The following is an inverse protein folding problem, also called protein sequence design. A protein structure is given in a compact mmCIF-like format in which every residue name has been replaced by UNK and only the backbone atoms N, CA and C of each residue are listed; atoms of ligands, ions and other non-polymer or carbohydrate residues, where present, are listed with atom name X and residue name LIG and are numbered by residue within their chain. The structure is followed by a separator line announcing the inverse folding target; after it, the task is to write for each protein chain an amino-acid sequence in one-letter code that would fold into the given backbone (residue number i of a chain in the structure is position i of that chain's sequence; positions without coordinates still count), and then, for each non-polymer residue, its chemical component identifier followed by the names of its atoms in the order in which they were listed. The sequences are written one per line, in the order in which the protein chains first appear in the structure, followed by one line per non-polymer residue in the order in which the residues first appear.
data_IF_157494771501
#
_entry.id   IF_157494771501
#
_cell.length_a   1.000
_cell.length_b   1.000
_cell.length_c   1.000
_cell.angle_alpha   90.00
_cell.angle_beta   90.00
_cell.angle_gamma   90.00
#
_symmetry.space_group_name_H-M   'P 1'
#
loop_
_entity.id
_entity.type
_entity.pdbx_description
1 polymer ?
#
# COMPACT_ATOMS: atom_id res chain seq x y z
N UNK A 1 -26.06 17.07 27.26
CA UNK A 1 -25.67 17.79 26.10
C UNK A 1 -26.85 17.97 25.11
N UNK A 2 -26.76 19.43 24.26
CA UNK A 2 -27.60 19.70 22.92
C UNK A 2 -27.58 19.16 22.39
N UNK A 3 -29.67 18.75 22.01
CA UNK A 3 -29.66 17.87 21.15
C UNK A 3 -29.27 18.01 19.44
N UNK A 4 -28.79 19.24 19.22
CA UNK A 4 -28.01 19.04 17.86
C UNK A 4 -26.59 18.46 18.17
N UNK A 5 -26.27 18.10 18.71
CA UNK A 5 -24.80 17.30 19.06
C UNK A 5 -24.87 16.09 19.01
N UNK A 6 -26.18 15.26 19.26
CA UNK A 6 -26.14 13.67 19.42
C UNK A 6 -26.62 13.26 17.61
N UNK A 7 -26.56 13.74 17.40
CA UNK A 7 -26.91 13.54 15.48
C UNK A 7 -25.94 13.25 14.46
N UNK A 8 -24.73 13.87 14.66
CA UNK A 8 -23.62 13.41 14.33
C UNK A 8 -23.25 12.49 14.97
N UNK A 9 -22.98 12.30 16.14
CA UNK A 9 -22.15 10.75 16.98
C UNK A 9 -22.85 9.76 16.64
N UNK A 10 -24.66 9.36 16.05
CA UNK A 10 -25.20 8.88 15.38
C UNK A 10 -24.45 8.31 14.39
N UNK A 11 -24.48 8.97 12.94
CA UNK A 11 -24.43 9.21 12.37
C UNK A 11 -22.65 8.63 12.17
N UNK A 12 -21.78 9.04 13.02
CA UNK A 12 -20.46 8.01 13.13
C UNK A 12 -20.71 6.90 13.71
N UNK A 13 -21.66 6.30 14.58
CA UNK A 13 -21.54 4.89 14.93
C UNK A 13 -22.16 4.19 14.27
N UNK A 14 -23.20 4.72 13.33
CA UNK A 14 -24.08 3.82 11.89
C UNK A 14 -23.05 4.02 11.17
N UNK A 15 -22.22 4.89 10.33
CA UNK A 15 -20.91 4.70 9.65
C UNK A 15 -20.55 3.91 10.35
N UNK A 16 -19.68 3.66 11.15
CA UNK A 16 -18.61 2.74 11.76
C UNK A 16 -19.04 1.24 11.78
N UNK A 17 -20.54 0.99 12.25
CA UNK A 17 -20.89 -0.64 12.04
C UNK A 17 -21.41 -0.70 10.98
N UNK A 18 -21.35 -0.05 9.50
CA UNK A 18 -21.55 -0.73 8.56
C UNK A 18 -20.15 -0.98 8.10
N UNK A 19 -18.83 0.32 8.11
CA UNK A 19 -17.86 -0.33 7.96
C UNK A 19 -17.11 -1.21 8.66
N UNK A 20 -17.24 -1.57 9.63
CA UNK A 20 -17.02 -2.90 10.38
C UNK A 20 -17.52 -4.10 10.02
N UNK A 21 -18.87 -3.59 9.86
CA UNK A 21 -19.53 -5.41 9.40
C UNK A 21 -18.70 -6.27 8.59
N UNK A 22 -18.45 -5.53 7.30
CA UNK A 22 -18.08 -6.91 6.39
C UNK A 22 -16.79 -7.80 7.08
N UNK A 23 -15.76 -6.46 7.94
CA UNK A 23 -14.50 -7.66 8.92
C UNK A 23 -14.99 -8.36 9.83
N UNK A 24 -16.04 -8.05 10.45
CA UNK A 24 -16.80 -9.18 11.66
C UNK A 24 -17.14 -9.72 10.90
N UNK A 25 -17.89 -10.11 9.62
CA UNK A 25 -18.47 -11.02 9.05
C UNK A 25 -17.05 -12.03 8.51
N UNK A 26 -16.38 -11.41 8.33
CA UNK A 26 -15.12 -11.85 7.36
C UNK A 26 -14.56 -13.21 8.06
N UNK A 27 -14.43 -12.46 9.87
CA UNK A 27 -13.96 -13.38 11.05
C UNK A 27 -14.29 -13.82 11.67
N UNK A 28 -15.46 -13.81 11.61
CA UNK A 28 -16.85 -14.65 11.84
C UNK A 28 -16.73 -16.25 11.10
N UNK A 29 -16.47 -15.61 9.77
CA UNK A 29 -16.53 -17.02 8.28
C UNK A 29 -15.52 -17.54 8.72
N UNK A 30 -14.08 -17.13 9.43
CA UNK A 30 -12.87 -17.44 8.91
C UNK A 30 -12.78 -18.99 10.41
N UNK A 31 -13.96 -18.19 11.07
CA UNK A 31 -13.88 -19.69 12.32
C UNK A 31 -15.36 -20.70 12.43
N UNK A 32 -15.86 -20.78 11.16
CA UNK A 32 -17.39 -21.15 11.23
C UNK A 32 -16.38 -22.50 10.19
N UNK A 33 -17.10 -24.20 10.79
CA UNK A 33 -16.73 -25.35 10.04
C UNK A 33 -17.22 -25.22 8.34
N UNK A 34 -16.88 -25.96 7.35
CA UNK A 34 -16.64 -25.89 6.46
C UNK A 34 -18.49 -25.94 5.56
N UNK A 35 -19.16 -26.42 6.67
CA UNK A 35 -20.57 -26.91 6.49
C UNK A 35 -21.48 -26.01 6.50
N UNK A 36 -20.96 -24.89 7.74
CA UNK A 36 -21.48 -23.67 8.32
C UNK A 36 -21.63 -22.33 7.42
N UNK A 37 -20.44 -22.65 6.35
CA UNK A 37 -20.01 -21.09 5.97
C UNK A 37 -21.31 -20.44 5.19
N UNK A 38 -22.71 -20.79 5.00
CA UNK A 38 -23.64 -20.19 4.19
C UNK A 38 -24.51 -19.81 5.69
N UNK A 39 -24.74 -20.53 6.68
CA UNK A 39 -25.24 -19.88 8.37
C UNK A 39 -24.74 -18.49 8.06
N UNK A 40 -25.83 -17.69 8.07
CA UNK A 40 -26.52 -16.51 8.49
C UNK A 40 -25.76 -16.06 9.67
N UNK A 41 -25.70 -16.78 11.09
CA UNK A 41 -25.42 -16.75 12.22
C UNK A 41 -23.81 -15.64 12.46
N UNK A 42 -23.80 -14.35 12.85
CA UNK A 42 -22.66 -13.91 13.07
C UNK A 42 -21.81 -14.58 13.98
N UNK A 43 -22.29 -15.16 15.20
CA UNK A 43 -21.64 -15.87 15.97
C UNK A 43 -21.78 -17.64 15.86
N UNK A 44 -20.19 -18.12 15.50
CA UNK A 44 -20.45 -19.59 15.10
C UNK A 44 -20.97 -20.45 15.97
N UNK A 45 -21.82 -21.57 15.21
CA UNK A 45 -22.01 -22.27 16.80
C UNK A 45 -21.33 -23.14 17.06
N UNK A 46 -20.28 -23.94 15.94
CA UNK A 46 -19.21 -24.15 16.61
C UNK A 46 -17.75 -23.79 15.70
N UNK A 47 -17.39 -22.74 17.18
CA UNK A 47 -15.92 -22.31 16.53
C UNK A 47 -15.18 -23.33 16.19
N UNK A 48 -14.20 -23.26 15.33
CA UNK A 48 -12.82 -23.70 15.15
C UNK A 48 -11.80 -23.10 14.83
N UNK A 49 -10.47 -23.42 15.12
CA UNK A 49 -9.50 -23.17 14.77
C UNK A 49 -8.71 -24.19 13.34
N UNK A 50 -8.94 -24.91 13.08
CA UNK A 50 -8.95 -25.72 11.88
C UNK A 50 -8.60 -25.08 10.90
N UNK A 51 -9.80 -24.22 10.33
CA UNK A 51 -9.42 -24.15 9.11
C UNK A 51 -7.49 -22.85 8.90
N UNK A 52 -7.56 -22.30 10.26
CA UNK A 52 -6.06 -21.58 10.52
C UNK A 52 -5.02 -22.54 10.35
N UNK A 53 -5.16 -23.67 10.70
CA UNK A 53 -3.98 -25.08 10.65
C UNK A 53 -3.86 -24.89 9.34
N UNK A 54 -5.11 -25.33 8.24
CA UNK A 54 -4.89 -26.06 7.13
C UNK A 54 -4.30 -24.60 6.44
N UNK A 55 -5.06 -23.55 6.37
CA UNK A 55 -4.00 -22.39 5.70
C UNK A 55 -2.72 -22.25 5.94
N UNK A 56 -2.33 -22.31 7.20
CA UNK A 56 -1.14 -22.11 7.55
C UNK A 56 -0.06 -23.26 7.17
N UNK A 57 -0.13 -24.94 7.26
CA UNK A 57 0.48 -26.19 6.90
C UNK A 57 0.42 -26.74 6.04
N UNK A 58 -0.84 -26.17 5.26
CA UNK A 58 -1.27 -27.24 4.39
C UNK A 58 -0.93 -26.92 3.01
N UNK A 59 -1.11 -25.35 2.78
CA UNK A 59 -1.12 -24.43 1.72
C UNK A 59 0.32 -23.85 1.64
N UNK A 60 0.75 -23.07 0.53
CA UNK A 60 1.69 -22.23 0.22
C UNK A 60 1.25 -20.92 0.55
N UNK A 61 -0.02 -20.45 1.52
CA UNK A 61 0.01 -19.27 2.25
C UNK A 61 0.94 -18.38 2.84
N UNK A 62 2.03 -18.79 3.43
CA UNK A 62 3.12 -18.73 4.07
C UNK A 62 4.38 -17.98 3.15
N UNK A 63 4.13 -18.69 2.53
CA UNK A 63 5.16 -18.27 1.29
C UNK A 63 4.42 -17.11 0.16
N UNK A 64 3.18 -17.01 0.09
CA UNK A 64 2.55 -16.10 -0.75
C UNK A 64 2.25 -14.53 0.58
N UNK A 65 1.65 -15.05 1.54
CA UNK A 65 2.01 -14.12 2.27
C UNK A 65 3.54 -13.13 2.54
N UNK A 66 4.76 -14.05 2.57
CA UNK A 66 6.01 -13.48 2.56
C UNK A 66 6.35 -12.69 1.37
N UNK A 67 6.17 -13.54 0.39
CA UNK A 67 6.05 -12.83 -1.19
C UNK A 67 5.63 -11.18 -1.14
N UNK A 68 4.54 -11.02 -0.57
CA UNK A 68 4.08 -9.56 -0.48
C UNK A 68 4.31 -9.23 0.33
N UNK A 69 4.81 -9.46 1.52
CA UNK A 69 5.63 -8.41 2.68
C UNK A 69 6.59 -8.34 1.96
N UNK A 70 7.55 -8.82 1.25
CA UNK A 70 8.92 -8.58 0.37
C UNK A 70 8.74 -7.10 -0.54
N UNK A 71 8.14 -7.78 -1.22
CA UNK A 71 7.32 -6.65 -2.57
C UNK A 71 6.81 -5.26 -2.00
N UNK A 72 5.94 -5.54 -0.75
CA UNK A 72 5.27 -4.19 -0.52
C UNK A 72 6.32 -3.37 0.17
N UNK A 73 7.40 -4.31 0.79
CA UNK A 73 8.18 -3.53 1.24
C UNK A 73 9.15 -2.52 0.67
N UNK A 74 9.87 -3.36 0.03
CA UNK A 74 10.71 -3.35 -1.33
C UNK A 74 10.42 -1.87 -2.06
N UNK A 75 8.62 -1.92 -2.53
CA UNK A 75 8.42 -0.96 -3.18
C UNK A 75 8.18 0.18 -2.41
N UNK A 76 7.87 0.05 -1.33
CA UNK A 76 7.51 1.24 -0.35
C UNK A 76 8.85 2.03 -0.20
N UNK A 77 9.92 0.91 0.12
CA UNK A 77 11.12 2.00 0.34
C UNK A 77 11.43 2.83 -0.55
N UNK A 78 10.84 2.43 -1.67
CA UNK A 78 11.83 2.72 -3.18
C UNK A 78 11.14 3.85 -3.53
N UNK A 79 9.90 3.62 -3.49
CA UNK A 79 8.98 5.07 -3.67
C UNK A 79 9.09 5.61 -2.47
N UNK A 80 9.42 5.69 -1.19
CA UNK A 80 9.64 6.87 -0.59
C UNK A 80 11.07 7.32 -0.63
N UNK A 81 12.31 6.74 -1.14
CA UNK A 81 13.31 7.20 -1.41
C UNK A 81 13.13 7.80 -2.97
N UNK A 82 12.81 7.15 -3.84
CA UNK A 82 13.44 8.04 -5.30
C UNK A 82 12.29 8.89 -5.15
N UNK A 83 10.97 8.82 -5.06
CA UNK A 83 10.15 9.84 -5.31
C UNK A 83 10.15 11.24 -4.09
N UNK A 84 10.76 10.97 -2.67
CA UNK A 84 10.92 12.06 -2.58
C UNK A 84 12.47 12.44 -2.91
N UNK A 85 13.66 11.81 -3.23
CA UNK A 85 14.75 12.49 -3.68
C UNK A 85 14.32 12.94 -5.05
N UNK A 86 13.60 12.48 -6.13
CA UNK A 86 13.06 13.67 -7.36
C UNK A 86 12.23 14.78 -6.90
N UNK A 87 11.00 14.79 -6.21
CA UNK A 87 10.07 15.47 -5.54
C UNK A 87 11.11 16.56 -5.18
N UNK A 88 12.39 16.62 -4.20
CA UNK A 88 12.99 17.47 -3.79
C UNK A 88 13.98 18.11 -4.91
N UNK A 89 14.90 17.47 -5.68
CA UNK A 89 15.79 18.11 -6.77
C UNK A 89 14.60 18.83 -7.89
N UNK A 90 13.22 18.59 -8.11
CA UNK A 90 12.16 19.01 -9.00
C UNK A 90 11.85 20.61 -8.18
N UNK A 91 11.56 20.36 -7.01
CA UNK A 91 11.17 21.57 -5.93
C UNK A 91 12.53 22.77 -5.94
N UNK A 92 13.74 22.25 -5.49
CA UNK A 92 14.77 23.23 -4.62
C UNK A 92 15.75 23.19 -6.00
N UNK A 93 15.81 22.43 -6.98
CA UNK A 93 17.04 22.80 -7.85
C UNK A 93 16.80 23.19 -9.26
N UNK A 94 17.12 24.51 -9.96
CA UNK A 94 17.16 25.31 -11.10
C UNK A 94 17.77 24.64 -12.18
N UNK A 95 17.19 23.76 -12.82
CA UNK A 95 17.66 23.42 -14.33
C UNK A 95 17.37 23.17 -15.45
N UNK A 96 17.71 23.23 -16.82
CA UNK A 96 16.69 23.21 -17.92
C UNK A 96 15.94 22.20 -18.01
N UNK A 97 15.14 22.74 -19.00
CA UNK A 97 13.80 21.59 -18.90
C UNK A 97 13.13 20.92 -17.69
N UNK A 98 13.24 21.22 -16.38
CA UNK A 98 12.68 21.12 -15.12
C UNK A 98 11.56 21.16 -15.54
N UNK A 99 10.68 22.33 -15.89
CA UNK A 99 8.75 22.24 -15.88
C UNK A 99 8.73 21.29 -17.02
N UNK A 100 9.31 21.27 -18.02
CA UNK A 100 9.23 19.87 -19.15
C UNK A 100 9.14 18.79 -18.59
N UNK A 101 9.96 17.90 -17.44
CA UNK A 101 10.15 16.97 -16.41
C UNK A 101 9.00 16.42 -15.84
N UNK A 102 8.95 17.68 -14.98
CA UNK A 102 7.92 17.41 -14.02
C UNK A 102 6.65 17.73 -15.03
N UNK A 103 6.54 18.05 -15.93
CA UNK A 103 4.98 17.92 -16.73
C UNK A 103 5.00 16.33 -17.58
N UNK A 104 5.93 15.81 -17.78
CA UNK A 104 6.39 14.41 -18.00
C UNK A 104 5.78 13.72 -17.40
N UNK A 105 6.81 13.38 -15.71
CA UNK A 105 6.04 12.99 -15.24
C UNK A 105 4.39 13.16 -14.43
N UNK A 106 4.08 14.30 -14.71
CA UNK A 106 2.06 14.70 -14.09
C UNK A 106 1.77 13.42 -14.93
N UNK A 107 1.98 13.64 -16.66
CA UNK A 107 1.11 12.80 -17.55
C UNK A 107 1.17 11.35 -17.90
N UNK A 108 2.35 10.66 -16.75
CA UNK A 108 2.39 9.19 -16.19
C UNK A 108 1.18 9.28 -15.71
N UNK A 109 0.31 9.87 -14.56
CA UNK A 109 -0.71 9.98 -13.90
C UNK A 109 -2.10 10.12 -14.80
N UNK A 110 -1.71 10.04 -15.72
CA UNK A 110 -3.04 10.17 -16.91
C UNK A 110 -3.30 8.58 -17.46
N UNK A 111 -2.03 7.95 -17.69
CA UNK A 111 -2.10 7.01 -18.42
C UNK A 111 -2.69 5.87 -17.23
N UNK A 112 -4.09 5.32 -17.83
CA UNK A 112 -4.63 3.44 -17.01
C UNK A 112 -3.31 2.72 -16.77
N UNK A 113 -3.22 2.05 -15.69
CA UNK A 113 -2.13 1.58 -15.10
C UNK A 113 -2.22 -0.29 -16.37
N UNK A 114 -3.75 -0.52 -15.91
CA UNK A 114 -4.23 -1.61 -17.07
C UNK A 114 -3.59 -1.54 -18.42
N UNK A 115 -3.67 -0.43 -19.26
CA UNK A 115 -2.80 -0.01 -20.51
C UNK A 115 -1.88 -0.36 -20.27
N UNK A 116 -0.86 -0.74 -19.12
CA UNK A 116 0.99 -0.45 -19.56
C UNK A 116 1.39 -2.31 -18.96
N UNK A 117 -0.18 -3.17 -19.01
CA UNK A 117 0.44 -4.26 -18.44
C UNK A 117 0.78 -4.77 -19.50
N UNK A 118 0.83 -4.83 -20.79
CA UNK A 118 1.00 -5.43 -22.32
C UNK A 118 2.35 -5.36 -22.08
N UNK A 119 2.97 -3.80 -22.51
CA UNK A 119 4.10 -3.46 -22.79
C UNK A 119 4.77 -3.94 -21.52
N UNK A 120 4.17 -4.07 -20.01
CA UNK A 120 5.30 -4.54 -19.14
C UNK A 120 5.87 -5.72 -19.31
N UNK A 121 4.83 -6.55 -19.68
CA UNK A 121 4.98 -8.36 -19.93
C UNK A 121 6.00 -8.47 -21.04
N UNK A 122 5.92 -7.51 -22.14
CA UNK A 122 6.97 -7.45 -23.39
C UNK A 122 8.07 -7.88 -22.94
N UNK A 123 8.31 -6.22 -22.17
CA UNK A 123 9.57 -5.80 -21.60
C UNK A 123 10.06 -6.86 -20.01
N UNK A 124 9.24 -7.59 -19.71
CA UNK A 124 9.58 -8.31 -18.36
C UNK A 124 10.01 -9.97 -19.42
N UNK A 125 9.57 -10.65 -20.65
CA UNK A 125 9.99 -11.37 -21.16
C UNK A 125 11.12 -11.50 -21.87
N UNK A 126 11.67 -9.85 -22.77
CA UNK A 126 12.73 -9.85 -23.30
C UNK A 126 13.82 -9.58 -22.34
N UNK A 127 13.72 -9.16 -21.12
CA UNK A 127 15.32 -9.01 -20.40
C UNK A 127 15.02 -10.55 -19.24
N UNK A 128 13.99 -11.21 -19.74
CA UNK A 128 14.22 -12.90 -18.83
C UNK A 128 13.31 -12.35 -17.06
N UNK A 129 12.88 -11.46 -17.14
CA UNK A 129 12.14 -11.09 -15.54
C UNK A 129 11.07 -11.70 -15.13
N UNK A 130 10.32 -12.38 -16.52
CA UNK A 130 8.96 -13.06 -16.03
C UNK A 130 9.08 -13.93 -15.22
N UNK A 131 8.35 -14.31 -14.36
CA UNK A 131 8.47 -15.60 -13.24
C UNK A 131 9.38 -14.85 -12.13
N UNK A 132 9.43 -13.93 -11.56
CA UNK A 132 11.05 -13.76 -10.88
C UNK A 132 10.40 -12.22 -9.24
N UNK A 133 11.45 -12.12 -8.57
CA UNK A 133 10.55 -10.91 -7.91
C UNK A 133 10.83 -9.58 -8.69
N UNK A 134 11.96 -9.80 -9.78
CA UNK A 134 12.11 -8.10 -10.33
C UNK A 134 10.74 -7.84 -11.79
N UNK A 135 10.27 -8.98 -11.98
CA UNK A 135 9.20 -8.65 -13.16
C UNK A 135 8.20 -8.24 -11.74
N UNK A 136 7.98 -8.77 -10.91
CA UNK A 136 6.97 -7.98 -10.07
C UNK A 136 7.14 -6.29 -9.58
N UNK A 137 8.48 -6.62 -9.15
CA UNK A 137 8.75 -5.14 -8.38
C UNK A 137 8.89 -4.14 -9.05
N UNK A 138 9.19 -4.15 -10.55
CA UNK A 138 10.35 -2.96 -11.17
C UNK A 138 8.97 -1.89 -11.57
N UNK A 139 7.62 -2.07 -11.44
CA UNK A 139 6.63 -0.99 -12.48
C UNK A 139 6.56 -0.51 -11.08
N UNK A 140 6.20 -0.80 -9.94
CA UNK A 140 6.27 -0.23 -8.24
C UNK A 140 7.37 0.59 -8.03
N UNK A 141 8.69 0.72 -8.46
CA UNK A 141 9.62 1.24 -7.86
C UNK A 141 9.83 2.61 -7.54
N UNK A 142 9.23 3.20 -8.68
CA UNK A 142 9.20 4.85 -8.41
C UNK A 142 7.62 5.32 -9.12
N UNK A 143 6.67 6.26 -8.61
CA UNK A 143 5.63 6.21 -8.98
C UNK A 143 5.22 8.09 -9.48
N UNK A 144 4.97 8.57 -10.24
CA UNK A 144 4.70 10.16 -10.82
C UNK A 144 3.80 10.76 -9.43
N UNK A 145 3.07 9.91 -8.69
CA UNK A 145 1.94 10.20 -7.76
C UNK A 145 2.95 10.63 -6.68
N UNK A 146 3.84 9.66 -6.30
CA UNK A 146 4.37 9.91 -4.77
C UNK A 146 5.62 11.37 -5.29
N UNK A 147 6.19 11.48 -6.54
CA UNK A 147 7.04 12.60 -7.45
C UNK A 147 5.85 13.82 -7.41
N UNK A 148 4.92 14.10 -7.81
CA UNK A 148 4.23 14.66 -7.47
C UNK A 148 3.99 15.37 -6.12
N UNK A 149 3.46 14.33 -5.49
CA UNK A 149 3.36 14.99 -3.70
C UNK A 149 4.44 15.32 -3.13
N UNK A 150 5.59 14.44 -2.84
CA UNK A 150 6.94 15.18 -2.36
C UNK A 150 7.08 16.22 -2.68
N UNK A 151 6.84 16.48 -3.92
CA UNK A 151 7.49 18.05 -4.85
C UNK A 151 6.94 18.80 -3.84
N UNK A 152 4.99 18.91 -3.62
CA UNK A 152 4.36 19.75 -3.13
C UNK A 152 4.54 20.20 -1.86
N UNK A 153 5.03 19.19 -1.45
CA UNK A 153 6.10 19.81 0.11
C UNK A 153 7.19 19.64 0.07
N UNK A 154 7.92 19.49 -0.62
CA UNK A 154 9.26 20.52 -0.53
C UNK A 154 9.09 21.69 -0.71
N UNK A 155 7.99 22.15 -1.73
CA UNK A 155 7.94 23.43 -1.76
C UNK A 155 8.16 24.03 -1.08
N UNK A 156 7.28 23.91 0.10
CA UNK A 156 6.93 24.69 1.30
C UNK A 156 8.15 25.20 2.25
N UNK A 157 9.36 23.92 2.10
CA UNK A 157 10.84 24.18 2.77
C UNK A 157 11.25 26.01 1.91
N UNK A 158 11.52 26.53 3.20
CA UNK A 158 11.49 27.80 3.29
C UNK A 158 13.48 27.72 2.81
N UNK A 159 13.42 28.37 1.88
CA UNK A 159 14.71 28.44 1.07
C UNK A 159 15.91 28.95 1.87
N UNK A 160 15.80 30.01 2.84
CA UNK A 160 16.26 30.85 3.95
C UNK A 160 17.10 29.10 4.59
N UNK A 161 16.51 28.32 5.03
CA UNK A 161 17.04 27.42 5.80
C UNK A 161 17.86 25.97 5.62
N UNK A 162 17.31 26.12 3.90
CA UNK A 162 18.44 25.64 3.19
C UNK A 162 19.86 26.21 3.19
N UNK A 163 19.67 27.51 2.24
CA UNK A 163 20.76 28.07 2.23
C UNK A 163 21.96 28.30 3.46
N UNK A 164 20.77 28.35 4.77
CA UNK A 164 22.01 28.38 6.04
C UNK A 164 22.56 27.69 6.50
N UNK A 165 22.35 26.23 6.20
CA UNK A 165 22.88 24.26 5.78
C UNK A 165 24.26 24.76 4.93
N UNK A 166 23.83 25.72 3.72
CA UNK A 166 25.01 25.60 2.79
C UNK A 166 26.07 26.44 3.32
N UNK A 167 25.87 27.75 3.72
CA UNK A 167 26.67 28.31 4.57
C UNK A 167 27.11 28.15 5.63
N UNK A 168 26.42 27.08 6.66
CA UNK A 168 27.30 26.23 7.31
C UNK A 168 28.24 25.02 6.65
N UNK A 169 29.08 24.77 5.62
CA UNK A 169 29.35 23.91 4.64
C UNK A 169 29.06 22.85 4.13
N UNK A 170 27.59 22.31 4.59
CA UNK A 170 26.65 21.49 4.52
C UNK A 170 26.52 20.62 3.03
N UNK A 171 27.01 19.87 2.57
CA UNK A 171 26.70 19.31 1.17
C UNK A 171 25.09 18.98 1.25
N UNK A 172 25.01 18.88 0.05
CA UNK A 172 23.08 19.05 -0.71
C UNK A 172 22.70 17.42 -0.33
N UNK A 173 23.62 16.40 0.06
CA UNK A 173 23.00 15.22 0.26
C UNK A 173 22.60 15.06 2.23
N UNK A 174 23.33 16.03 2.61
CA UNK A 174 23.32 16.00 4.29
C UNK A 174 22.18 16.87 4.23
N UNK A 175 22.02 18.01 3.41
CA UNK A 175 20.78 18.93 3.66
C UNK A 175 19.18 18.18 3.03
N UNK A 176 19.39 17.20 1.94
CA UNK A 176 18.55 16.53 2.34
C UNK A 176 17.97 15.53 2.98
N UNK A 177 19.13 14.65 3.58
CA UNK A 177 18.44 13.94 5.19
C UNK A 177 18.58 14.30 6.51
N UNK A 178 18.82 15.50 6.10
CA UNK A 178 19.31 15.98 7.93
C UNK A 178 17.98 17.17 8.10
N UNK A 179 17.82 17.77 7.05
CA UNK A 179 17.07 19.04 7.29
C UNK A 179 15.98 18.68 6.29
N UNK A 180 15.84 18.65 5.24
CA UNK A 180 14.64 18.60 3.96
C UNK A 180 13.53 17.21 4.05
N UNK A 181 13.78 16.21 4.74
CA UNK A 181 13.67 15.00 4.90
C UNK A 181 13.05 14.96 6.09
N UNK A 182 13.07 15.03 7.58
CA UNK A 182 12.74 15.58 8.68
C UNK A 182 11.21 16.68 8.22
N UNK A 183 11.38 17.68 7.74
CA UNK A 183 10.56 18.69 7.74
C UNK A 183 9.30 17.92 7.09
N UNK A 184 9.59 17.18 5.74
CA UNK A 184 8.45 16.50 4.99
C UNK A 184 7.94 15.12 5.63
N UNK A 185 8.31 14.87 6.59
CA UNK A 185 8.18 13.55 7.61
C UNK A 185 6.59 13.16 7.64
N UNK A 186 5.87 14.00 7.89
CA UNK A 186 4.02 13.55 7.35
C UNK A 186 3.71 13.28 6.04
N UNK A 187 4.31 13.82 5.08
CA UNK A 187 4.46 13.64 3.65
C UNK A 187 4.70 12.05 3.21
N UNK A 188 5.92 12.08 3.56
CA UNK A 188 6.72 10.46 3.38
C UNK A 188 5.98 9.91 4.21
N UNK A 189 5.07 9.75 5.66
CA UNK A 189 4.41 8.65 6.11
C UNK A 189 2.59 8.10 5.75
N UNK A 190 2.55 9.51 4.77
CA UNK A 190 1.56 9.40 3.64
C UNK A 190 1.37 8.44 2.81
N UNK A 191 2.75 8.80 2.11
CA UNK A 191 3.32 8.52 0.72
C UNK A 191 3.53 6.91 1.10
N UNK A 192 4.17 6.59 1.84
CA UNK A 192 4.17 4.66 2.64
C UNK A 192 3.39 4.24 2.52
N UNK A 193 2.55 5.10 3.47
CA UNK A 193 1.12 3.94 3.92
C UNK A 193 0.20 3.90 2.15
N UNK A 194 -0.06 4.77 1.21
CA UNK A 194 -0.80 4.66 -0.36
C UNK A 194 0.29 3.39 -0.56
N UNK A 195 1.57 4.20 -0.91
CA UNK A 195 2.67 2.71 -1.67
C UNK A 195 2.49 1.17 -1.35
N UNK A 196 2.23 1.22 0.09
CA UNK A 196 2.62 -0.44 1.20
C UNK A 196 1.20 -0.60 0.41
N UNK A 197 0.08 -0.07 0.66
CA UNK A 197 -1.48 -0.58 0.67
C UNK A 197 -1.65 -1.17 -0.86
N UNK A 198 -0.91 0.29 -1.83
CA UNK A 198 -1.35 -0.20 -3.13
C UNK A 198 -0.81 -1.91 -3.77
N UNK A 199 0.73 -2.17 -3.35
CA UNK A 199 1.46 -2.85 -3.40
C UNK A 199 0.79 -4.29 -3.00
N UNK A 200 0.61 -3.75 -1.75
CA UNK A 200 0.01 -5.50 -0.80
C UNK A 200 -1.29 -5.76 -1.57
N UNK A 201 -2.14 -4.88 -2.14
CA UNK A 201 -3.17 -5.22 -2.82
C UNK A 201 -2.91 -5.63 -3.88
N UNK A 202 -2.16 -5.52 -4.42
CA UNK A 202 -1.32 -5.52 -6.19
C UNK A 202 -1.63 -7.05 -6.60
N UNK A 203 -2.94 -7.04 -7.64
CA UNK A 203 -3.42 -8.39 -8.46
C UNK A 203 -3.27 -8.70 -9.58
N UNK A 204 -3.48 -7.93 -10.34
CA UNK A 204 -3.85 -8.00 -11.80
C UNK A 204 -2.29 -8.31 -12.28
N UNK A 205 -1.13 -7.79 -12.06
CA UNK A 205 -0.17 -7.44 -12.62
C UNK A 205 0.67 -8.93 -12.02
N UNK A 206 0.80 -8.85 -10.99
CA UNK A 206 1.42 -10.50 -9.98
C UNK A 206 0.75 -11.70 -10.67
N UNK A 207 -0.24 -11.88 -11.03
CA UNK A 207 -0.97 -12.45 -11.94
C UNK A 207 -0.62 -13.06 -13.38
N UNK A 208 0.01 -11.72 -13.96
CA UNK A 208 -0.15 -11.96 -15.06
C UNK A 208 1.90 -12.62 -15.30
N UNK A 209 2.67 -11.92 -14.49
CA UNK A 209 4.32 -11.89 -14.43
C UNK A 209 4.58 -13.37 -13.75
N UNK A 210 3.86 -13.72 -12.59
CA UNK A 210 4.00 -15.11 -12.02
C UNK A 210 3.58 -16.14 -13.03
N UNK A 211 4.11 -17.41 -12.88
CA UNK A 211 3.75 -18.61 -13.43
C UNK A 211 3.81 -19.59 -12.61
N UNK A 212 4.88 -19.96 -11.45
CA UNK A 212 5.36 -20.42 -10.37
C UNK A 212 4.07 -20.20 -9.18
N UNK A 213 3.49 -21.51 -8.64
CA UNK A 213 3.27 -21.28 -7.45
C UNK A 213 4.05 -19.94 -5.99
N UNK A 214 4.88 -20.84 -6.17
CA UNK A 214 5.85 -20.10 -5.62
C UNK A 214 5.99 -18.81 -5.34
N UNK A 215 6.16 -18.08 -6.71
CA UNK A 215 6.23 -16.84 -6.43
C UNK A 215 5.16 -15.91 -6.89
N UNK A 216 3.79 -16.29 -6.40
CA UNK A 216 2.67 -15.55 -6.22
C UNK A 216 2.40 -14.59 -5.05
N UNK A 217 2.21 -13.73 -5.14
CA UNK A 217 1.44 -12.35 -3.83
C UNK A 217 0.32 -13.22 -2.96
N UNK A 218 0.20 -12.68 -2.20
CA UNK A 218 -0.56 -13.44 -1.49
C UNK A 218 -2.45 -13.29 -2.03
N UNK A 219 -2.72 -12.04 -2.50
CA UNK A 219 -3.90 -12.07 -3.29
C UNK A 219 -3.97 -12.63 -4.46
N UNK A 220 -2.95 -12.95 -5.55
CA UNK A 220 -3.24 -14.23 -6.18
C UNK A 220 -3.26 -16.04 -5.77
N UNK A 221 -2.63 -15.78 -4.77
CA UNK A 221 -2.64 -17.08 -3.84
C UNK A 221 -3.95 -17.36 -3.17
N UNK A 222 -4.82 -16.36 -3.05
CA UNK A 222 -5.67 -16.28 -2.19
C UNK A 222 -6.96 -16.61 -3.71
N UNK A 223 -6.35 -16.06 -4.59
CA UNK A 223 -8.10 -16.36 -5.69
C UNK A 223 -8.16 -17.86 -6.39
N UNK A 224 -6.95 -18.57 -5.87
CA UNK A 224 -6.37 -19.93 -6.11
C UNK A 224 -7.71 -20.81 -5.81
N UNK A 225 -7.80 -20.48 -4.56
CA UNK A 225 -9.18 -20.99 -3.04
C UNK A 225 -9.98 -20.81 -3.69
N UNK A 226 -10.56 -19.94 -4.62
CA UNK A 226 -11.81 -19.78 -5.80
C UNK A 226 -11.90 -20.51 -6.96
N UNK A 227 -10.83 -21.21 -7.28
CA UNK A 227 -11.20 -21.54 -8.47
C UNK A 227 -10.95 -23.25 -8.75
N UNK A 228 -11.12 -23.55 -7.49
CA UNK A 228 -10.86 -25.52 -7.40
C UNK A 228 -12.23 -25.81 -8.07
N UNK A 229 -11.99 -27.37 -8.70
CA UNK A 229 -13.29 -27.75 -9.23
C UNK A 229 -13.75 -28.41 -8.07
N UNK A 230 -13.41 -28.11 -6.67
CA UNK A 230 -14.25 -28.30 -5.52
C UNK A 230 -15.02 -26.90 -5.25
N UNK A 231 -16.27 -27.69 -4.36
CA UNK A 231 -16.75 -26.43 -4.02
C UNK A 231 -15.78 -25.24 -3.43
N UNK A 232 -16.24 -23.64 -3.86
CA UNK A 232 -15.75 -22.57 -3.50
C UNK A 232 -14.94 -22.55 -1.87
N UNK A 233 -13.83 -22.81 -1.81
CA UNK A 233 -13.11 -23.03 -0.07
C UNK A 233 -13.32 -21.55 0.80
N UNK A 234 -14.89 -21.17 0.50
CA UNK A 234 -14.68 -19.83 1.18
C UNK A 234 -14.16 -19.66 2.72
N UNK A 235 -14.30 -20.90 3.67
CA UNK A 235 -13.61 -21.00 4.77
C UNK A 235 -12.09 -20.64 4.66
N UNK A 236 -11.74 -20.85 3.64
CA UNK A 236 -10.35 -20.88 3.52
C UNK A 236 -9.85 -19.60 2.96
N UNK A 237 -10.73 -19.24 2.11
CA UNK A 237 -10.61 -17.72 2.02
C UNK A 237 -10.87 -16.42 2.68
N UNK A 238 -11.67 -16.71 3.74
CA UNK A 238 -11.87 -15.83 4.35
C UNK A 238 -10.74 -15.73 6.10
N UNK A 239 -10.56 -16.92 6.06
CA UNK A 239 -8.96 -16.99 7.00
C UNK A 239 -8.01 -16.62 6.60
N UNK A 240 -7.90 -16.59 5.42
CA UNK A 240 -6.25 -16.22 4.38
C UNK A 240 -6.38 -14.42 4.23
N UNK A 241 -7.86 -14.08 3.98
CA UNK A 241 -8.31 -12.70 4.00
C UNK A 241 -8.12 -12.27 5.60
N UNK A 242 -8.61 -12.65 6.75
CA UNK A 242 -8.39 -11.99 8.02
C UNK A 242 -6.90 -12.20 8.30
N UNK A 243 -6.46 -13.09 7.95
CA UNK A 243 -4.76 -13.31 8.54
C UNK A 243 -4.17 -11.78 7.16
N UNK A 244 -4.54 -11.71 6.19
CA UNK A 244 -4.08 -10.30 5.39
C UNK A 244 -4.24 -8.85 5.98
N UNK A 245 -5.36 -8.84 6.63
CA UNK A 245 -5.77 -7.53 7.30
C UNK A 245 -4.86 -7.12 8.22
N UNK A 246 -3.65 -7.90 8.91
CA UNK A 246 -3.16 -7.69 9.95
C UNK A 246 -2.07 -7.32 9.63
N UNK A 247 -1.41 -7.03 8.69
CA UNK A 247 -0.18 -6.46 8.36
C UNK A 247 -0.94 -4.25 7.62
N UNK A 248 -1.92 -4.51 7.24
CA UNK A 248 -2.86 -3.36 6.85
C UNK A 248 -2.58 -2.71 7.91
N UNK A 249 -3.19 -3.18 9.01
CA UNK A 249 -3.65 -2.13 10.26
C UNK A 249 -2.33 -1.95 11.34
N UNK A 250 -1.21 -2.80 10.86
CA UNK A 250 0.19 -2.91 11.42
C UNK A 250 0.42 -1.03 11.17
N UNK A 251 0.74 -1.48 9.85
CA UNK A 251 1.03 -0.20 8.80
C UNK A 251 0.42 1.09 9.66
N UNK A 252 -1.03 1.03 9.26
CA UNK A 252 -1.74 1.97 10.07
C UNK A 252 -1.54 2.54 10.97
N UNK A 253 -1.51 1.46 11.90
CA UNK A 253 -1.19 1.87 13.67
C UNK A 253 0.69 2.85 13.63
N UNK A 254 1.18 2.25 13.27
CA UNK A 254 2.76 2.50 12.90
C UNK A 254 2.72 3.88 12.45
N UNK A 255 2.01 4.25 11.72
CA UNK A 255 1.95 5.81 10.40
C UNK A 255 1.28 6.68 10.76
N UNK A 256 -0.34 6.49 11.16
CA UNK A 256 -1.26 7.22 11.48
C UNK A 256 -0.95 8.24 11.93
N UNK A 257 -0.31 8.74 13.50
CA UNK A 257 0.22 9.63 13.91
C UNK A 257 1.05 10.79 13.28
N UNK A 258 1.38 10.20 12.58
CA UNK A 258 2.11 11.23 11.53
C UNK A 258 1.20 12.22 10.17
N UNK A 259 0.47 11.35 10.00
CA UNK A 259 -0.83 11.74 9.19
C UNK A 259 -1.41 12.70 9.92
N UNK A 260 -1.99 12.50 11.14
CA UNK A 260 -3.19 13.93 12.05
C UNK A 260 -2.04 14.75 12.09
N UNK A 261 -0.64 14.92 12.78
CA UNK A 261 0.10 16.07 12.58
C UNK A 261 0.22 16.83 11.10
N UNK A 262 0.20 16.14 10.16
CA UNK A 262 -0.01 16.89 9.09
C UNK A 262 -1.19 17.97 8.59
N UNK A 263 -2.24 16.95 9.07
CA UNK A 263 -3.67 17.21 8.63
C UNK A 263 -3.73 18.72 9.27
N UNK A 264 -3.44 18.81 10.84
CA UNK A 264 -3.38 19.92 11.64
C UNK A 264 -3.06 20.85 11.49
N UNK A 265 -1.45 21.06 10.92
CA UNK A 265 -1.07 22.16 10.35
C UNK A 265 -1.29 22.49 9.24
N UNK A 266 -2.14 22.00 8.43
CA UNK A 266 -2.84 22.78 7.20
C UNK A 266 -4.14 23.28 7.16
N UNK A 267 -4.63 22.95 8.73
CA UNK A 267 -6.03 23.44 9.01
C UNK A 267 -6.12 24.57 9.84
N UNK A 268 -5.05 25.56 9.95
CA UNK A 268 -5.04 26.40 10.92
C UNK A 268 -4.22 27.62 9.82
N UNK A 269 -4.91 27.84 9.27
CA UNK A 269 -4.85 29.19 8.16
C UNK A 269 -6.12 30.04 7.95
#
# INVERSE_FOLDING_TARGET
MKPGKLLPYIALIIGAVVMLFPFIWMLSTSLKAPMDIFNLNIIPESATLANYIEVLQESMFIRWFLNSVIIAVITTVSVIFFDTLVGYIIAKFTFFGRKFLFIVILSTLMVPVEMLIIPWYMMSSELGWTNTYWGILFPGLMTGFGVFLMKQFMEQIPEDLLNAARIDGMNEFSIFFKIAVPQVWPAISALGIFSFLSNWNAFLWPLIVTESSSLRTLPVGLSYFSSGEAESQWHLIMTGATISVIPLILVFILLQRHIIKGIVLTGMK
#
